data_IF_323946891971
#
_entry.id   IF_323946891971
#
_cell.length_a   1.000
_cell.length_b   1.000
_cell.length_c   1.000
_cell.angle_alpha   90.00
_cell.angle_beta   90.00
_cell.angle_gamma   90.00
#
_symmetry.space_group_name_H-M   'P 1'
#
loop_
_entity.id
_entity.type
_entity.pdbx_description
1 polymer ?
#
# COMPACT_ATOMS: atom_id res chain seq x y z
N UNK A 1 -22.98 -62.33 69.00
CA UNK A 1 -22.51 -62.84 70.65
C UNK A 1 -22.08 -61.12 70.83
N UNK A 2 -23.52 -60.16 71.77
CA UNK A 2 -23.39 -59.75 72.77
C UNK A 2 -22.00 -58.36 72.63
N UNK A 3 -23.32 -57.45 72.67
CA UNK A 3 -23.57 -56.28 74.03
C UNK A 3 -22.65 -55.38 74.08
N UNK A 4 -22.82 -54.16 74.97
CA UNK A 4 -24.00 -53.60 75.55
C UNK A 4 -23.37 -52.32 75.64
N UNK A 5 -24.63 -51.42 74.97
CA UNK A 5 -25.08 -50.08 76.44
C UNK A 5 -23.69 -49.52 77.36
N UNK A 6 -23.62 -48.20 77.55
CA UNK A 6 -24.12 -47.16 78.53
C UNK A 6 -23.88 -45.84 78.26
N UNK A 7 -24.98 -44.41 78.21
CA UNK A 7 -25.72 -43.86 78.82
C UNK A 7 -24.98 -42.76 79.52
N UNK A 8 -24.96 -41.49 79.52
CA UNK A 8 -25.27 -40.58 80.04
C UNK A 8 -23.66 -40.05 80.24
N UNK A 9 -23.42 -38.60 80.23
CA UNK A 9 -24.43 -37.05 80.91
C UNK A 9 -24.47 -36.06 80.25
N UNK A 10 -25.10 -35.57 80.14
CA UNK A 10 -25.35 -33.77 79.84
C UNK A 10 -24.60 -33.53 81.11
N UNK A 11 -23.93 -32.00 80.66
CA UNK A 11 -24.25 -30.74 81.10
C UNK A 11 -23.90 -29.56 79.71
N UNK A 12 -24.95 -28.53 79.53
CA UNK A 12 -25.32 -27.69 79.17
C UNK A 12 -24.63 -26.59 80.78
N UNK A 13 -23.95 -25.11 80.35
CA UNK A 13 -24.63 -24.18 79.29
C UNK A 13 -23.07 -23.14 79.13
N UNK A 14 -23.72 -22.32 78.15
CA UNK A 14 -23.60 -20.87 78.60
C UNK A 14 -23.04 -20.06 77.08
N UNK A 15 -24.13 -19.33 76.35
CA UNK A 15 -23.95 -18.15 74.98
C UNK A 15 -23.43 -17.38 75.45
N UNK A 16 -22.31 -17.26 74.44
CA UNK A 16 -21.99 -15.76 74.06
C UNK A 16 -21.84 -15.45 72.54
N UNK A 17 -22.50 -14.68 72.40
CA UNK A 17 -22.41 -14.41 70.63
C UNK A 17 -21.24 -13.80 70.02
N UNK A 18 -20.49 -14.16 69.46
CA UNK A 18 -19.95 -13.27 68.45
C UNK A 18 -20.19 -13.55 66.95
N UNK A 19 -21.16 -13.14 65.96
CA UNK A 19 -20.96 -12.77 65.08
C UNK A 19 -20.06 -12.13 64.35
N UNK A 20 -19.00 -12.61 63.77
CA UNK A 20 -18.14 -12.34 62.57
C UNK A 20 -18.70 -12.87 61.19
N UNK A 21 -19.43 -11.75 60.45
CA UNK A 21 -20.13 -11.84 59.30
C UNK A 21 -18.97 -11.77 58.53
N UNK A 22 -17.92 -12.47 57.47
CA UNK A 22 -17.16 -12.58 56.93
C UNK A 22 -17.88 -12.15 55.44
N UNK A 23 -18.59 -10.84 55.26
CA UNK A 23 -18.55 -10.46 53.84
C UNK A 23 -18.06 -10.96 52.58
N UNK A 24 -18.37 -12.38 52.01
CA UNK A 24 -17.36 -12.59 50.63
C UNK A 24 -17.55 -11.61 49.62
N UNK A 25 -16.99 -10.87 49.35
CA UNK A 25 -16.71 -9.72 48.29
C UNK A 25 -16.43 -10.60 46.96
N UNK A 26 -17.62 -11.06 46.34
CA UNK A 26 -17.82 -11.48 44.61
C UNK A 26 -17.70 -10.22 43.74
N UNK A 27 -16.12 -10.52 43.57
CA UNK A 27 -15.54 -9.48 42.19
C UNK A 27 -16.55 -10.01 41.50
N UNK A 28 -17.12 -9.57 40.47
CA UNK A 28 -17.77 -9.81 39.18
C UNK A 28 -17.36 -9.18 38.45
N UNK A 29 -16.20 -10.12 38.16
CA UNK A 29 -15.55 -9.85 36.85
C UNK A 29 -16.56 -9.69 35.71
N UNK A 30 -16.44 -8.65 34.92
CA UNK A 30 -17.22 -8.52 33.50
C UNK A 30 -16.60 -8.31 32.63
N UNK A 31 -16.33 -9.91 31.98
CA UNK A 31 -15.38 -10.00 30.77
C UNK A 31 -15.91 -9.13 29.62
N UNK A 32 -15.61 -7.99 29.30
CA UNK A 32 -15.97 -7.43 27.98
C UNK A 32 -15.48 -8.52 27.15
N UNK A 33 -16.63 -9.26 26.16
CA UNK A 33 -16.11 -9.63 25.23
C UNK A 33 -16.30 -8.89 23.93
N UNK A 34 -15.25 -8.24 23.38
CA UNK A 34 -15.17 -7.25 22.26
C UNK A 34 -15.08 -8.17 21.50
N UNK A 35 -16.50 -8.72 20.66
CA UNK A 35 -17.14 -9.01 19.48
C UNK A 35 -15.96 -8.51 18.79
N UNK A 36 -15.20 -8.91 18.24
CA UNK A 36 -13.88 -9.20 16.87
C UNK A 36 -14.90 -9.01 15.82
N UNK A 37 -15.84 -7.40 15.35
CA UNK A 37 -16.99 -8.37 14.31
C UNK A 37 -15.74 -7.97 13.05
N UNK A 38 -15.19 -8.86 12.13
CA UNK A 38 -14.80 -8.62 11.07
C UNK A 38 -15.66 -7.98 10.09
N UNK A 39 -15.18 -6.63 10.19
CA UNK A 39 -15.91 -5.37 9.34
C UNK A 39 -15.81 -6.53 8.06
N UNK A 40 -17.24 -6.38 7.21
CA UNK A 40 -17.25 -7.33 5.49
C UNK A 40 -17.03 -6.60 5.11
N UNK A 41 -15.75 -6.61 3.74
CA UNK A 41 -15.49 -5.24 3.35
C UNK A 41 -16.26 -4.94 2.58
N UNK A 42 -16.41 -3.62 2.03
CA UNK A 42 -17.16 -3.06 0.65
C UNK A 42 -16.68 -3.10 -0.30
N UNK A 43 -18.02 -3.33 -1.29
CA UNK A 43 -17.68 -3.97 -2.15
C UNK A 43 -17.67 -2.60 -3.13
N UNK A 44 -16.60 -2.85 -4.56
CA UNK A 44 -16.73 -1.73 -5.25
C UNK A 44 -16.68 -2.02 -6.50
N UNK A 45 -16.41 -1.27 -7.75
CA UNK A 45 -16.18 -1.94 -9.10
C UNK A 45 -15.34 -1.38 -9.70
N UNK A 46 -14.40 -2.16 -10.52
CA UNK A 46 -13.99 -1.47 -11.84
C UNK A 46 -14.76 -0.54 -12.47
N UNK A 47 -14.12 0.36 -13.23
CA UNK A 47 -14.91 1.84 -14.37
C UNK A 47 -14.24 1.35 -15.88
N UNK A 48 -12.91 0.73 -15.13
CA UNK A 48 -12.22 0.71 -16.49
C UNK A 48 -11.01 -0.56 -16.22
N UNK A 49 -10.43 -1.20 -17.46
CA UNK A 49 -9.62 -1.90 -17.21
C UNK A 49 -8.35 -1.48 -18.66
N UNK A 50 -7.21 -2.04 -18.36
CA UNK A 50 -6.10 -1.32 -19.81
C UNK A 50 -5.85 -2.59 -20.20
N UNK A 51 -5.54 -2.78 -21.52
CA UNK A 51 -4.64 -2.94 -22.42
C UNK A 51 -3.68 -4.30 -21.65
N UNK A 52 -3.27 -5.65 -21.73
CA UNK A 52 -3.04 -6.33 -20.99
C UNK A 52 -1.12 -6.08 -21.37
N UNK A 53 -0.40 -5.95 -19.97
CA UNK A 53 0.88 -5.94 -20.47
C UNK A 53 1.36 -7.23 -21.16
N UNK A 54 2.19 -7.03 -22.28
CA UNK A 54 3.07 -8.11 -22.92
C UNK A 54 3.58 -9.39 -22.60
N UNK A 55 4.37 -9.21 -21.11
CA UNK A 55 4.41 -10.28 -20.93
C UNK A 55 3.94 -11.32 -19.67
N UNK A 56 4.10 -12.74 -19.68
CA UNK A 56 2.99 -13.69 -19.19
C UNK A 56 3.07 -14.30 -17.91
N UNK A 57 1.97 -14.00 -17.09
CA UNK A 57 2.58 -14.93 -15.84
C UNK A 57 2.75 -13.69 -15.06
N UNK A 58 2.97 -13.29 -13.87
CA UNK A 58 3.19 -12.62 -12.70
C UNK A 58 4.33 -11.81 -13.26
N UNK A 59 3.64 -10.63 -13.85
CA UNK A 59 4.47 -9.42 -14.70
C UNK A 59 3.92 -8.17 -14.44
N UNK A 60 2.76 -7.83 -14.79
CA UNK A 60 2.36 -6.41 -14.22
C UNK A 60 2.25 -5.89 -13.05
N UNK A 61 2.86 -4.80 -12.33
CA UNK A 61 3.48 -4.54 -11.06
C UNK A 61 2.95 -2.94 -10.55
N UNK A 62 3.17 -2.43 -10.46
CA UNK A 62 3.13 -0.82 -9.94
C UNK A 62 2.77 0.08 -11.29
N UNK A 63 1.81 1.02 -10.39
CA UNK A 63 1.19 2.19 -11.63
C UNK A 63 1.08 3.24 -10.83
N UNK A 64 1.55 4.02 -11.57
CA UNK A 64 1.51 5.51 -11.34
C UNK A 64 1.01 6.58 -12.05
N UNK A 65 0.19 7.89 -11.22
CA UNK A 65 -0.82 8.58 -12.15
C UNK A 65 -0.51 9.64 -12.40
N UNK A 66 -0.19 10.43 -13.70
CA UNK A 66 0.05 11.53 -13.97
C UNK A 66 -1.48 12.35 -13.91
N UNK A 67 -1.24 13.60 -13.74
CA UNK A 67 -2.50 14.81 -13.87
C UNK A 67 -2.09 15.88 -14.52
N UNK A 68 -2.54 15.74 -16.06
CA UNK A 68 -3.13 17.03 -16.59
C UNK A 68 -3.54 18.20 -16.05
N UNK A 69 -3.11 19.28 -15.54
CA UNK A 69 -4.37 20.11 -14.65
C UNK A 69 -4.21 21.24 -16.05
N UNK A 70 -3.31 21.24 -17.11
CA UNK A 70 -4.08 22.04 -18.17
C UNK A 70 -5.45 21.32 -18.84
N UNK A 71 -5.53 20.36 -18.59
CA UNK A 71 -6.32 19.00 -19.34
C UNK A 71 -6.71 18.16 -18.58
N UNK A 72 -7.55 17.79 -18.18
CA UNK A 72 -7.79 16.33 -17.35
C UNK A 72 -8.03 15.39 -17.95
N UNK A 73 -8.96 15.69 -19.48
CA UNK A 73 -8.81 14.37 -20.41
C UNK A 73 -7.54 13.40 -21.05
N UNK A 74 -6.67 14.37 -20.69
CA UNK A 74 -4.89 13.87 -21.05
C UNK A 74 -4.41 13.53 -20.22
N UNK A 75 -5.28 12.87 -18.68
CA UNK A 75 -3.84 12.57 -17.67
C UNK A 75 -3.92 11.01 -18.27
N UNK A 76 -2.59 10.60 -17.62
CA UNK A 76 -1.59 9.44 -17.92
C UNK A 76 -1.35 8.60 -16.87
N UNK A 77 -1.73 7.32 -17.20
CA UNK A 77 -1.34 6.06 -16.50
C UNK A 77 0.14 5.66 -16.51
N UNK A 78 0.92 5.71 -15.77
CA UNK A 78 2.26 4.75 -16.08
C UNK A 78 1.86 3.48 -15.48
N UNK A 79 2.38 2.35 -16.26
CA UNK A 79 2.29 0.84 -15.38
C UNK A 79 3.44 0.45 -15.71
N UNK A 80 3.99 -0.67 -15.12
CA UNK A 80 5.20 -1.28 -15.07
C UNK A 80 4.80 -2.83 -15.39
N UNK A 81 5.69 -2.96 -15.96
CA UNK A 81 6.03 -5.00 -16.10
C UNK A 81 7.25 -5.04 -15.83
N UNK A 82 7.39 -5.88 -14.56
CA UNK A 82 8.31 -6.24 -14.09
C UNK A 82 9.57 -7.40 -14.36
N UNK A 83 8.93 -7.29 -15.65
CA UNK A 83 9.80 -8.48 -16.67
C UNK A 83 10.11 -7.79 -17.85
N UNK A 84 9.60 -6.43 -18.31
CA UNK A 84 10.61 -5.77 -19.69
C UNK A 84 10.50 -4.55 -19.63
N UNK A 85 9.33 -3.40 -18.64
CA UNK A 85 9.69 -2.11 -18.72
C UNK A 85 8.52 -1.66 -18.39
N UNK A 86 8.19 -0.59 -19.33
CA UNK A 86 6.58 1.07 -18.96
C UNK A 86 6.05 0.97 -19.69
N UNK A 87 4.71 0.79 -19.45
CA UNK A 87 3.23 1.36 -20.43
C UNK A 87 2.97 2.62 -19.80
N UNK A 88 1.98 3.35 -21.05
CA UNK A 88 1.74 4.57 -20.55
C UNK A 88 0.15 4.37 -21.40
N UNK A 89 -0.47 5.23 -20.37
CA UNK A 89 -2.08 4.42 -20.79
C UNK A 89 -3.08 5.74 -20.39
N UNK A 90 -4.17 5.77 -21.68
CA UNK A 90 -5.18 6.86 -21.14
C UNK A 90 -6.09 6.66 -20.11
N UNK A 91 -6.83 7.43 -20.04
CA UNK A 91 -8.47 7.34 -18.81
C UNK A 91 -8.88 6.45 -19.71
N UNK A 92 -9.01 5.80 -20.73
CA UNK A 92 -9.97 5.07 -21.37
C UNK A 92 -9.16 3.26 -21.05
N UNK A 93 -8.09 3.26 -20.59
CA UNK A 93 -7.02 1.87 -20.75
C UNK A 93 -6.50 1.76 -21.76
N UNK A 94 -6.68 2.46 -23.09
CA UNK A 94 -5.93 2.24 -23.94
C UNK A 94 -4.32 2.31 -23.78
N UNK A 95 -3.63 1.30 -24.52
CA UNK A 95 -2.05 1.84 -24.77
C UNK A 95 -1.23 3.26 -26.03
N UNK A 96 -0.71 3.78 -25.19
CA UNK A 96 -0.22 4.91 -26.25
C UNK A 96 1.44 4.74 -26.32
N UNK A 97 1.79 4.19 -25.34
CA UNK A 97 3.35 3.93 -25.55
C UNK A 97 3.83 2.69 -24.58
N UNK A 98 4.90 1.55 -25.29
CA UNK A 98 5.55 0.55 -24.19
C UNK A 98 6.80 1.18 -24.90
N UNK A 99 7.96 0.96 -23.76
CA UNK A 99 8.92 1.43 -23.63
C UNK A 99 10.32 -0.18 -22.73
N UNK A 100 10.43 -0.81 -23.82
CA UNK A 100 11.49 -2.15 -22.83
C UNK A 100 12.70 -1.59 -22.48
N UNK A 101 12.28 -1.71 -21.41
CA UNK A 101 14.00 -1.21 -20.12
C UNK A 101 14.15 -2.59 -19.44
N UNK A 102 14.08 -3.58 -19.48
CA UNK A 102 14.51 -4.28 -19.02
C UNK A 102 13.13 -4.80 -17.64
N UNK A 103 13.83 -5.53 -16.34
CA UNK A 103 13.04 -5.15 -15.44
C UNK A 103 12.54 -4.10 -14.38
N UNK A 104 11.87 -3.58 -14.73
CA UNK A 104 11.54 -2.21 -14.18
C UNK A 104 9.98 -2.78 -13.00
N UNK A 105 10.56 -2.78 -11.77
CA UNK A 105 9.57 -3.32 -10.78
C UNK A 105 8.28 -2.14 -10.54
N UNK A 106 8.67 -1.10 -9.56
CA UNK A 106 8.14 -0.18 -9.03
C UNK A 106 8.46 1.30 -9.70
N UNK A 107 7.27 2.26 -10.00
CA UNK A 107 7.18 3.59 -10.54
C UNK A 107 6.85 4.70 -9.74
N UNK A 108 6.91 5.82 -9.50
CA UNK A 108 6.44 6.44 -9.20
C UNK A 108 7.00 8.33 -9.60
N UNK A 109 5.72 9.18 -9.22
CA UNK A 109 6.06 10.39 -10.05
C UNK A 109 5.73 11.48 -9.32
N UNK A 110 6.27 12.85 -9.97
CA UNK A 110 6.13 14.14 -9.17
C UNK A 110 6.23 15.19 -10.06
N UNK A 111 4.88 15.82 -10.39
CA UNK A 111 4.78 17.34 -11.13
C UNK A 111 5.68 18.62 -10.35
N UNK A 112 7.05 18.91 -11.11
CA UNK A 112 7.54 20.05 -10.07
C UNK A 112 7.59 21.27 -11.44
N UNK A 113 7.20 22.48 -11.45
CA UNK A 113 8.00 23.65 -12.14
C UNK A 113 7.23 23.17 -13.49
N UNK A 114 6.37 22.66 -13.99
CA UNK A 114 6.18 21.74 -15.59
C UNK A 114 6.82 20.82 -15.99
N UNK A 115 7.66 20.14 -15.43
CA UNK A 115 8.03 19.12 -15.20
C UNK A 115 7.92 18.03 -15.02
N UNK A 116 7.63 16.73 -15.49
CA UNK A 116 7.15 15.49 -14.66
C UNK A 116 8.49 15.01 -14.93
N UNK A 117 8.94 14.34 -13.21
CA UNK A 117 9.93 13.88 -12.51
C UNK A 117 9.22 12.47 -12.22
N UNK A 118 10.13 11.63 -13.17
CA UNK A 118 9.46 9.82 -12.60
C UNK A 118 11.18 8.86 -12.53
N UNK A 119 10.61 8.87 -11.37
CA UNK A 119 12.07 7.32 -10.42
C UNK A 119 11.05 5.83 -10.90
N UNK A 120 12.21 4.81 -10.84
CA UNK A 120 11.54 3.80 -11.16
C UNK A 120 12.93 2.69 -10.84
N UNK A 121 12.75 1.69 -10.39
CA UNK A 121 13.30 0.62 -9.62
C UNK A 121 14.19 -0.82 -10.92
N UNK A 122 14.37 -0.21 -11.86
CA UNK A 122 15.84 -0.74 -11.96
C UNK A 122 16.33 -2.47 -12.12
N UNK A 123 15.75 -3.41 -11.93
CA UNK A 123 16.13 -4.75 -11.50
C UNK A 123 17.70 -5.27 -12.34
N UNK A 124 17.11 -4.95 -13.30
CA UNK A 124 18.13 -5.12 -14.99
C UNK A 124 19.66 -4.44 -14.26
N UNK A 125 19.66 -3.62 -13.94
CA UNK A 125 20.62 -2.31 -13.88
C UNK A 125 21.26 -2.54 -12.17
N UNK A 126 20.25 -2.63 -11.51
CA UNK A 126 20.33 -2.40 -10.10
C UNK A 126 20.57 -1.00 -9.91
N UNK A 127 19.40 0.04 -10.87
CA UNK A 127 19.98 1.37 -10.37
C UNK A 127 18.19 1.88 -10.06
N UNK A 128 18.25 2.90 -9.60
CA UNK A 128 17.36 3.85 -9.10
C UNK A 128 17.48 4.92 -10.44
N UNK A 129 16.68 4.46 -11.35
CA UNK A 129 16.29 5.39 -12.98
C UNK A 129 15.63 7.13 -12.36
N UNK A 130 15.77 7.69 -12.88
CA UNK A 130 15.14 8.77 -13.32
C UNK A 130 15.26 9.66 -13.85
N UNK A 131 14.04 9.97 -14.53
CA UNK A 131 13.42 10.88 -15.82
C UNK A 131 12.90 12.11 -15.54
N UNK A 132 13.12 12.90 -16.63
CA UNK A 132 12.69 14.25 -16.46
C UNK A 132 11.98 14.36 -18.03
N UNK A 133 10.57 14.80 -17.67
CA UNK A 133 9.87 15.23 -19.28
C UNK A 133 9.42 16.62 -18.64
N UNK A 134 9.41 17.30 -19.96
CA UNK A 134 8.51 18.32 -19.82
C UNK A 134 6.70 17.86 -20.11
N UNK A 135 6.34 18.36 -19.26
CA UNK A 135 4.58 18.53 -19.10
C UNK A 135 3.66 19.28 -20.40
N UNK A 136 4.74 20.02 -21.14
CA UNK A 136 3.53 20.93 -22.59
C UNK A 136 3.47 19.53 -23.26
N UNK A 137 2.53 19.43 -23.92
CA UNK A 137 2.10 18.23 -24.77
C UNK A 137 2.89 16.73 -24.51
N UNK A 138 2.85 16.24 -23.43
CA UNK A 138 3.20 15.35 -22.90
C UNK A 138 2.32 14.07 -23.31
N UNK A 139 1.02 14.03 -23.16
CA UNK A 139 0.34 13.54 -23.77
C UNK A 139 0.42 12.84 -25.30
N UNK A 140 0.33 14.44 -26.54
CA UNK A 140 0.89 14.10 -27.01
C UNK A 140 2.10 13.07 -27.74
N UNK A 141 3.52 13.34 -26.76
CA UNK A 141 4.40 12.97 -26.70
C UNK A 141 4.22 11.19 -26.64
N UNK A 142 3.86 11.23 -25.68
CA UNK A 142 3.65 9.46 -25.61
C UNK A 142 2.63 8.89 -26.86
N UNK A 143 1.62 9.49 -26.93
CA UNK A 143 0.80 9.15 -28.38
C UNK A 143 1.53 8.89 -29.52
N UNK A 144 2.34 9.90 -30.08
CA UNK A 144 3.06 10.34 -31.10
C UNK A 144 4.68 9.37 -30.90
N UNK A 145 4.90 8.63 -29.88
CA UNK A 145 6.26 7.81 -29.84
C UNK A 145 5.90 6.40 -28.94
N UNK A 146 4.85 5.67 -29.88
CA UNK A 146 4.00 4.07 -29.24
C UNK A 146 5.21 3.45 -29.08
N UNK A 147 6.84 3.54 -28.99
CA UNK A 147 7.33 2.81 -28.41
C UNK A 147 8.51 3.24 -28.36
N UNK A 148 9.42 2.57 -27.31
CA UNK A 148 10.59 3.59 -26.80
C UNK A 148 10.79 4.57 -26.17
N UNK A 149 9.38 5.40 -26.10
CA UNK A 149 9.78 6.59 -25.57
C UNK A 149 10.17 6.78 -24.13
N UNK A 150 10.38 6.23 -23.42
CA UNK A 150 10.84 6.57 -22.14
C UNK A 150 13.21 6.33 -22.47
N UNK A 151 13.42 5.88 -23.70
CA UNK A 151 14.39 5.74 -24.23
C UNK A 151 14.93 6.95 -24.66
N UNK A 152 13.83 7.72 -25.62
CA UNK A 152 13.95 8.84 -26.32
C UNK A 152 14.15 10.16 -25.33
N UNK A 153 14.10 9.87 -23.93
CA UNK A 153 13.58 11.05 -22.97
C UNK A 153 15.32 11.52 -22.98
N UNK A 154 15.08 13.07 -23.18
CA UNK A 154 16.45 13.52 -23.31
C UNK A 154 16.82 13.89 -21.59
N UNK A 155 16.23 13.43 -20.77
CA UNK A 155 16.81 13.49 -19.42
C UNK A 155 16.54 12.05 -18.39
N UNK A 156 18.02 11.39 -18.57
CA UNK A 156 17.92 10.25 -17.68
C UNK A 156 19.22 10.11 -17.11
N UNK A 157 18.51 9.64 -15.68
CA UNK A 157 19.88 9.31 -14.74
C UNK A 157 19.60 7.92 -14.36
N UNK A 158 20.92 7.35 -14.40
CA UNK A 158 21.29 5.52 -13.81
C UNK A 158 21.71 5.98 -12.32
N UNK A 159 21.14 6.50 -11.44
CA UNK A 159 21.72 6.33 -9.80
C UNK A 159 21.97 4.92 -9.56
N UNK A 160 23.34 4.63 -9.33
CA UNK A 160 23.68 3.43 -8.77
C UNK A 160 23.45 3.09 -7.09
N UNK A 161 22.68 2.26 -6.96
CA UNK A 161 22.32 1.63 -5.47
C UNK A 161 23.65 0.96 -4.59
N UNK A 162 24.28 0.16 -5.49
CA UNK A 162 25.05 -0.57 -4.83
C UNK A 162 24.23 -1.94 -3.82
N UNK A 163 23.09 -2.10 -4.79
CA UNK A 163 22.33 -3.21 -3.92
C UNK A 163 20.81 -3.92 -5.27
N UNK A 164 20.85 -4.95 -5.25
CA UNK A 164 19.32 -5.83 -6.17
C UNK A 164 18.81 -4.33 -5.48
N UNK A 165 17.87 -3.80 -6.61
CA UNK A 165 16.70 -2.96 -6.18
C UNK A 165 14.92 -3.48 -6.32
N UNK A 166 13.83 -2.95 -5.03
CA UNK A 166 12.68 -3.79 -5.82
C UNK A 166 11.97 -2.45 -5.65
N UNK A 167 11.25 -1.97 -4.14
CA UNK A 167 10.17 -0.66 -4.43
C UNK A 167 11.40 0.50 -4.41
N UNK A 168 10.47 1.61 -5.54
CA UNK A 168 10.58 2.59 -4.94
C UNK A 168 9.11 3.99 -5.10
N UNK A 169 9.23 4.76 -4.53
CA UNK A 169 8.83 5.85 -4.13
C UNK A 169 9.65 7.29 -4.07
N UNK A 170 8.79 8.42 -4.40
CA UNK A 170 9.39 9.59 -4.51
C UNK A 170 8.47 10.56 -3.90
N UNK A 171 8.65 12.13 -2.94
CA UNK A 171 8.30 12.73 -2.64
C UNK A 171 9.32 14.53 -3.18
N UNK A 172 7.99 15.47 -2.43
CA UNK A 172 8.40 16.76 -2.92
C UNK A 172 8.76 17.07 -1.67
N UNK A 173 9.34 17.47 -0.74
CA UNK A 173 9.72 18.08 0.92
C UNK A 173 10.42 19.54 0.93
N UNK A 174 9.86 20.68 0.75
CA UNK A 174 10.34 21.61 1.01
C UNK A 174 11.11 22.34 -0.15
N UNK A 175 10.24 21.77 -1.92
CA UNK A 175 11.22 22.04 -3.06
C UNK A 175 12.54 21.04 -3.31
N UNK A 176 12.57 19.88 -2.63
CA UNK A 176 13.39 18.99 -2.89
C UNK A 176 13.17 17.84 -3.06
N UNK A 177 13.26 17.30 -4.12
CA UNK A 177 12.91 15.73 -4.67
C UNK A 177 13.59 14.93 -3.99
N UNK A 178 12.52 14.24 -3.51
CA UNK A 178 13.38 12.68 -2.76
C UNK A 178 13.17 11.24 -3.01
N UNK A 179 13.49 10.31 -3.15
CA UNK A 179 13.09 9.19 -3.09
C UNK A 179 13.11 8.29 -2.25
N UNK A 180 12.87 7.05 -2.18
CA UNK A 180 12.77 6.07 -1.75
C UNK A 180 13.38 4.57 -2.06
N UNK A 181 14.05 4.04 -2.01
CA UNK A 181 14.38 2.39 -2.82
C UNK A 181 14.71 1.35 -2.09
N UNK A 182 13.88 0.42 -2.17
CA UNK A 182 14.03 -0.82 -1.06
C UNK A 182 15.34 -2.08 -1.81
N UNK A 183 15.84 -2.63 -1.20
CA UNK A 183 16.19 -3.70 -1.62
C UNK A 183 15.31 -5.44 -1.71
N UNK A 184 15.93 -5.95 -2.99
CA UNK A 184 15.39 -7.02 -3.84
C UNK A 184 16.02 -7.94 -2.80
N UNK A 185 15.00 -9.17 -1.88
CA UNK A 185 15.54 -9.98 -1.10
C UNK A 185 16.10 -9.62 -0.06
N UNK A 186 15.92 -8.47 -0.01
CA UNK A 186 17.09 -7.77 1.32
C UNK A 186 16.15 -7.15 2.54
N UNK A 187 16.83 -6.31 3.54
CA UNK A 187 16.54 -5.58 4.07
C UNK A 187 17.00 -4.35 4.30
N UNK A 188 17.82 -3.71 3.29
CA UNK A 188 18.27 -2.40 2.95
C UNK A 188 16.97 -1.43 2.71
N UNK A 189 16.98 -0.24 2.78
CA UNK A 189 16.01 0.84 2.35
C UNK A 189 17.31 2.11 2.25
N UNK A 190 17.21 2.54 1.30
CA UNK A 190 18.31 3.88 0.67
C UNK A 190 16.85 5.18 1.07
N UNK A 191 17.40 6.22 1.04
CA UNK A 191 16.51 7.72 0.77
C UNK A 191 17.74 8.44 -0.10
N UNK A 192 17.66 8.83 -0.84
CA UNK A 192 17.93 9.78 -2.49
C UNK A 192 17.37 11.47 -2.33
N UNK A 193 18.41 12.01 -2.61
CA UNK A 193 17.94 13.32 -2.92
C UNK A 193 18.31 13.44 -4.43
N UNK A 194 17.16 13.89 -5.21
CA UNK A 194 17.20 13.62 -6.41
C UNK A 194 17.83 14.98 -7.21
N UNK A 195 17.96 16.03 -6.62
CA UNK A 195 18.42 17.56 -7.18
C UNK A 195 19.80 16.99 -7.15
N UNK A 196 20.53 16.80 -6.00
CA UNK A 196 22.24 16.60 -5.90
C UNK A 196 22.82 15.18 -6.68
N UNK A 197 21.65 13.93 -6.90
CA UNK A 197 21.55 12.52 -7.05
C UNK A 197 22.43 12.04 -6.20
N UNK A 198 22.24 12.16 -4.71
CA UNK A 198 22.92 11.30 -3.89
C UNK A 198 22.45 10.88 -2.66
N UNK A 199 22.90 9.39 -2.02
CA UNK A 199 22.12 8.57 -1.18
C UNK A 199 22.69 9.38 -0.34
N UNK A 200 21.26 9.97 0.96
CA UNK A 200 21.37 10.93 2.49
C UNK A 200 21.04 9.52 3.15
N UNK A 201 20.60 8.76 2.74
CA UNK A 201 20.63 7.52 4.43
C UNK A 201 20.35 6.23 3.79
N UNK A 202 20.82 5.42 4.65
CA UNK A 202 20.44 3.69 4.27
C UNK A 202 20.25 3.17 5.53
N UNK A 203 19.41 2.63 5.97
CA UNK A 203 18.95 1.87 6.87
C UNK A 203 18.58 0.18 7.05
N UNK A 204 18.64 -0.95 8.13
CA UNK A 204 17.80 -2.05 7.65
C UNK A 204 17.05 -1.91 8.83
N UNK A 205 15.55 -1.71 7.61
CA UNK A 205 14.08 -2.09 8.26
C UNK A 205 13.77 -2.67 9.22
N UNK A 206 14.37 -4.35 9.35
CA UNK A 206 14.20 -4.89 9.93
C UNK A 206 14.63 -4.65 11.75
N UNK A 207 15.64 -3.68 11.63
CA UNK A 207 15.87 -3.52 13.27
C UNK A 207 15.33 -3.39 14.01
N UNK A 208 14.23 -2.24 13.13
CA UNK A 208 12.61 -1.62 14.24
C UNK A 208 11.78 -3.15 14.67
N UNK A 209 12.25 -4.04 14.51
CA UNK A 209 10.95 -4.93 14.82
C UNK A 209 11.69 -6.30 16.11
N UNK A 210 10.94 -6.41 16.54
CA UNK A 210 11.02 -7.17 17.81
C UNK A 210 10.91 -8.79 17.42
N UNK A 211 12.15 -9.30 17.86
CA UNK A 211 11.97 -11.23 17.30
C UNK A 211 13.10 -11.43 15.81
N UNK A 212 13.69 -12.75 15.99
CA UNK A 212 14.54 -12.78 14.94
C UNK A 212 13.81 -12.51 13.39
N UNK A 213 14.71 -11.68 12.51
CA UNK A 213 14.42 -11.42 11.08
C UNK A 213 14.58 -12.90 10.03
N UNK A 214 13.49 -13.04 9.53
CA UNK A 214 12.96 -14.44 8.89
C UNK A 214 13.77 -13.92 7.51
N UNK A 215 14.12 -15.15 6.99
CA UNK A 215 14.54 -14.97 5.49
C UNK A 215 13.21 -14.56 4.51
N UNK A 216 13.00 -13.61 3.39
CA UNK A 216 12.09 -13.47 2.24
C UNK A 216 11.22 -12.74 3.14
N UNK A 217 11.52 -11.28 3.83
CA UNK A 217 11.06 -10.41 4.65
C UNK A 217 11.62 -9.22 3.86
N UNK A 218 11.11 -9.20 2.89
CA UNK A 218 11.72 -7.77 1.40
C UNK A 218 10.78 -6.62 1.70
N UNK A 219 10.84 -5.40 1.72
CA UNK A 219 10.18 -4.16 1.78
C UNK A 219 9.92 -3.97 0.28
N UNK A 220 8.42 -3.43 -0.01
CA UNK A 220 7.96 -3.29 -1.77
C UNK A 220 7.77 -1.90 -1.44
N UNK A 221 6.73 -2.18 -1.28
CA UNK A 221 5.70 -0.66 -1.46
C UNK A 221 6.06 0.47 -0.73
N UNK A 222 6.15 1.28 -1.22
CA UNK A 222 6.71 3.10 -0.54
C UNK A 222 5.41 3.99 -0.85
N UNK A 223 5.11 5.31 0.00
CA UNK A 223 4.63 6.23 -0.41
C UNK A 223 5.15 7.56 0.62
N UNK A 224 5.45 9.10 -0.16
CA UNK A 224 5.46 9.81 0.83
C UNK A 224 4.57 10.32 0.67
N UNK A 225 4.53 10.79 1.79
CA UNK A 225 3.41 11.97 2.34
C UNK A 225 3.77 13.34 2.34
N UNK A 226 4.01 13.84 1.57
CA UNK A 226 5.10 14.90 1.30
C UNK A 226 4.49 16.12 2.26
N UNK A 227 3.21 16.55 2.51
CA UNK A 227 2.73 16.87 3.55
C UNK A 227 2.65 17.17 5.14
N UNK A 228 2.58 15.82 5.46
CA UNK A 228 2.60 15.80 6.60
C UNK A 228 4.31 14.71 7.17
N UNK A 229 5.57 15.10 5.72
CA UNK A 229 6.45 14.64 5.63
C UNK A 229 6.77 13.16 6.08
N UNK A 230 5.94 12.15 6.22
CA UNK A 230 5.73 10.71 6.27
C UNK A 230 6.34 10.15 5.27
N UNK A 231 7.23 8.99 5.76
CA UNK A 231 7.74 7.83 4.12
C UNK A 231 6.50 6.30 5.16
N UNK A 232 5.25 6.12 4.27
CA UNK A 232 4.51 4.71 4.50
C UNK A 232 5.74 3.73 4.03
N UNK A 233 6.16 2.72 4.54
CA UNK A 233 6.61 1.62 3.93
C UNK A 233 6.15 -0.07 3.88
N UNK A 234 5.96 -0.82 3.17
CA UNK A 234 5.39 -2.05 3.11
C UNK A 234 6.18 -2.73 3.95
N UNK A 235 6.22 -4.26 4.05
CA UNK A 235 7.06 -5.13 4.65
C UNK A 235 6.57 -6.36 3.86
N UNK A 236 6.67 -7.32 3.41
CA UNK A 236 6.65 -7.91 3.36
C UNK A 236 6.70 -9.41 4.10
N UNK A 237 6.53 -11.09 4.12
CA UNK A 237 7.32 -11.66 4.53
C UNK A 237 5.94 -12.51 6.00
N UNK A 238 6.98 -13.08 6.92
CA UNK A 238 5.90 -13.47 8.05
C UNK A 238 4.78 -12.66 9.20
N UNK A 239 5.02 -11.77 9.28
CA UNK A 239 4.48 -10.17 9.93
C UNK A 239 3.64 -9.27 8.87
N UNK A 240 4.44 -8.74 7.27
CA UNK A 240 3.41 -8.11 6.72
C UNK A 240 3.03 -6.91 7.75
N UNK A 241 4.22 -5.87 7.57
CA UNK A 241 3.98 -4.76 8.19
C UNK A 241 4.06 -3.57 7.40
N UNK A 242 3.74 -2.66 7.99
CA UNK A 242 3.70 -0.69 7.10
C UNK A 242 4.22 -0.29 8.18
N UNK A 243 5.42 0.24 7.58
CA UNK A 243 6.00 1.43 8.83
C UNK A 243 5.75 2.76 8.58
N UNK A 244 5.52 3.55 9.21
CA UNK A 244 5.82 4.76 9.49
C UNK A 244 7.54 5.53 9.79
N UNK A 245 7.93 6.13 8.93
CA UNK A 245 9.17 6.68 9.10
C UNK A 245 9.04 8.37 9.12
N UNK A 246 10.01 9.33 9.67
CA UNK A 246 10.12 10.71 9.28
C UNK A 246 10.95 10.56 7.80
N UNK A 247 10.75 11.83 7.05
CA UNK A 247 11.69 12.05 5.61
C UNK A 247 12.52 12.71 6.19
N UNK A 248 13.08 13.50 7.52
CA UNK A 248 13.46 14.06 8.08
C UNK A 248 14.81 13.23 8.77
N UNK A 249 15.81 12.42 8.53
CA UNK A 249 16.96 11.45 9.04
C UNK A 249 15.86 10.45 9.05
N UNK A 250 15.28 10.06 8.16
CA UNK A 250 14.97 8.90 8.16
C UNK A 250 14.72 7.96 9.03
N UNK A 251 13.65 8.54 10.21
CA UNK A 251 13.40 7.90 11.53
C UNK A 251 12.26 7.05 11.73
N UNK A 252 12.45 5.89 11.93
CA UNK A 252 11.25 5.03 12.30
C UNK A 252 10.61 5.98 13.57
N UNK A 253 9.11 6.01 13.09
CA UNK A 253 7.88 6.77 13.76
C UNK A 253 6.99 5.64 14.69
N UNK A 254 6.65 4.54 13.94
CA UNK A 254 5.82 3.17 14.21
C UNK A 254 5.37 2.13 12.98
N UNK A 255 4.65 1.60 13.39
CA UNK A 255 4.27 0.28 12.60
C UNK A 255 2.75 0.95 12.52
N UNK A 256 2.16 1.23 11.21
CA UNK A 256 0.78 1.29 11.00
C UNK A 256 -0.18 0.31 11.30
N UNK A 257 -0.06 -1.23 10.47
CA UNK A 257 -0.60 -2.13 10.78
C UNK A 257 0.53 -3.60 10.41
N UNK A 258 0.00 -4.89 10.44
CA UNK A 258 0.44 -6.05 10.21
C UNK A 258 -0.48 -7.04 9.71
N UNK A 259 0.01 -8.58 9.63
CA UNK A 259 -0.89 -9.22 9.92
C UNK A 259 -1.47 -9.64 11.54
N UNK A 260 -1.14 -9.22 12.08
CA UNK A 260 -1.71 -9.11 13.81
C UNK A 260 -2.71 -8.15 14.03
N UNK A 261 -3.16 -7.44 12.72
CA UNK A 261 -4.07 -6.46 12.74
C UNK A 261 -5.20 -6.80 11.82
N UNK A 262 -5.09 -5.78 10.28
CA UNK A 262 -6.35 -6.34 9.70
C UNK A 262 -5.52 -6.46 8.32
N UNK A 263 -4.40 -6.52 8.05
CA UNK A 263 -3.41 -6.96 6.91
C UNK A 263 -3.62 -8.77 7.02
N UNK A 264 -4.01 -9.21 5.84
CA UNK A 264 -4.06 -10.44 5.09
C UNK A 264 -2.83 -10.95 4.40
N UNK A 265 -2.01 -11.78 3.97
CA UNK A 265 -0.86 -12.10 3.06
C UNK A 265 -0.11 -11.10 3.49
N UNK A 266 0.62 -10.23 2.30
CA UNK A 266 1.72 -9.50 2.12
C UNK A 266 0.95 -8.18 2.00
N UNK A 267 1.15 -7.00 2.71
CA UNK A 267 1.07 -5.58 2.35
C UNK A 267 1.59 -5.03 1.14
N UNK A 268 1.14 -5.11 0.12
CA UNK A 268 2.04 -4.62 -0.97
C UNK A 268 2.16 -3.27 -1.45
N UNK A 269 1.31 -2.49 -2.39
CA UNK A 269 0.94 -1.30 -2.74
C UNK A 269 0.19 -0.36 -1.63
N UNK A 270 1.20 1.05 -1.42
CA UNK A 270 0.41 1.50 -0.38
C UNK A 270 0.44 2.94 -1.28
N UNK A 271 -0.62 3.87 -1.17
CA UNK A 271 -1.11 5.23 -1.96
C UNK A 271 -1.60 5.93 -0.52
N UNK A 272 -1.44 7.51 -1.34
CA UNK A 272 -2.20 8.57 -0.43
C UNK A 272 -4.15 9.25 -1.18
N UNK A 273 -4.81 8.61 -0.71
CA UNK A 273 -5.74 9.34 -1.31
C UNK A 273 -5.85 10.59 -0.25
N UNK A 274 -6.02 11.92 -0.44
CA UNK A 274 -6.03 13.31 0.11
C UNK A 274 -7.79 13.64 0.30
N UNK A 275 -7.98 14.07 1.37
CA UNK A 275 -9.45 14.72 1.38
C UNK A 275 -8.96 16.77 1.78
N UNK A 276 -7.47 16.95 2.40
CA UNK A 276 -7.73 18.03 2.37
C UNK A 276 -5.68 18.29 2.25
N UNK A 277 -5.15 19.46 2.90
CA UNK A 277 -3.40 19.62 2.62
C UNK A 277 -2.87 18.18 3.78
N UNK A 278 -3.67 17.83 4.83
CA UNK A 278 -2.89 17.49 5.64
C UNK A 278 -3.80 16.14 5.88
N UNK A 279 -4.96 15.87 6.01
CA UNK A 279 -6.24 14.82 5.35
C UNK A 279 -6.35 14.00 4.76
N UNK A 280 -7.06 13.02 5.22
CA UNK A 280 -7.35 12.18 4.57
C UNK A 280 -6.88 10.40 4.42
N UNK A 281 -6.71 9.36 3.45
CA UNK A 281 -6.58 8.24 3.97
C UNK A 281 -4.68 7.30 3.82
N UNK A 282 -4.27 6.93 4.01
CA UNK A 282 -3.40 5.89 3.60
C UNK A 282 -4.17 4.48 2.83
N UNK A 283 -4.06 4.20 1.70
CA UNK A 283 -4.39 3.02 0.96
C UNK A 283 -3.25 2.05 1.10
N UNK A 284 -3.67 0.82 1.21
CA UNK A 284 -2.81 -0.18 1.44
C UNK A 284 -3.30 -1.77 0.95
N UNK A 285 -3.01 -2.56 0.28
CA UNK A 285 -3.45 -3.62 -0.47
C UNK A 285 -2.88 -4.87 0.54
N UNK A 286 -3.95 -5.57 0.83
CA UNK A 286 -4.16 -6.59 1.71
C UNK A 286 -3.93 -8.01 0.40
N UNK A 287 -2.91 -8.24 0.30
CA UNK A 287 -2.83 -9.63 -1.16
C UNK A 287 -3.45 -10.43 -0.71
N UNK A 288 -3.53 -11.29 0.32
CA UNK A 288 -3.66 -12.99 0.72
C UNK A 288 -5.19 -12.64 0.84
N UNK A 289 -6.03 -11.64 0.88
CA UNK A 289 -7.09 -11.99 0.82
C UNK A 289 -7.83 -11.27 -0.28
N UNK A 290 -7.04 -10.18 -1.77
CA UNK A 290 -7.62 -9.23 -2.27
C UNK A 290 -8.14 -8.07 -1.34
N UNK A 291 -7.82 -7.41 -0.78
CA UNK A 291 -8.74 -5.94 -0.13
C UNK A 291 -7.75 -5.10 -0.12
N UNK A 292 -8.47 -4.23 0.09
CA UNK A 292 -7.83 -2.47 0.27
C UNK A 292 -7.99 -2.51 1.40
N UNK A 293 -6.92 -1.70 2.65
CA UNK A 293 -7.14 -1.48 3.58
C UNK A 293 -6.74 0.52 3.83
N UNK A 294 -8.03 1.17 4.59
CA UNK A 294 -7.80 2.42 4.69
C UNK A 294 -7.37 2.61 6.04
N UNK A 295 -6.39 3.51 6.03
CA UNK A 295 -5.74 4.37 7.40
C UNK A 295 -5.78 5.78 7.10
N UNK A 296 -6.55 6.23 8.40
CA UNK A 296 -6.05 7.46 8.21
C UNK A 296 -4.80 8.03 8.38
N UNK A 297 -4.57 9.21 7.16
CA UNK A 297 -2.88 9.52 7.37
C UNK A 297 -2.00 10.35 8.01
N UNK A 298 -2.93 10.27 9.25
CA UNK A 298 -2.04 11.01 10.52
C UNK A 298 -1.72 10.39 11.18
N UNK A 299 -1.05 10.24 12.41
CA UNK A 299 -0.47 9.56 13.57
C UNK A 299 -2.29 9.90 14.63
N UNK A 300 -2.68 8.55 15.08
CA UNK A 300 -2.00 6.98 15.39
C UNK A 300 -2.70 6.46 13.99
N UNK A 301 -2.59 6.73 12.91
CA UNK A 301 -3.11 6.11 11.63
C UNK A 301 -4.02 4.82 11.96
N UNK A 302 -5.37 5.60 12.41
CA UNK A 302 -6.01 4.99 13.00
C UNK A 302 -7.01 4.02 11.74
N UNK A 303 -7.10 2.75 11.50
CA UNK A 303 -8.14 1.68 10.75
C UNK A 303 -9.35 2.88 10.80
N UNK A 304 -9.99 2.85 9.10
CA UNK A 304 -11.01 3.45 8.57
C UNK A 304 -12.25 2.38 8.13
N UNK A 305 -11.66 1.28 7.73
CA UNK A 305 -12.49 0.03 7.22
C UNK A 305 -11.29 -0.51 5.67
N UNK A 306 -12.19 -1.57 5.26
CA UNK A 306 -11.77 -2.43 4.72
C UNK A 306 -12.57 -2.72 2.88
N UNK A 307 -12.20 -2.17 2.21
CA UNK A 307 -13.47 -2.50 0.77
C UNK A 307 -12.20 -3.79 -0.27
N UNK A 308 -12.87 -4.20 -0.98
CA UNK A 308 -12.47 -5.00 -2.58
C UNK A 308 -13.23 -5.14 -3.69
N UNK A 309 -12.83 -5.26 -4.79
CA UNK A 309 -12.97 -4.70 -5.82
C UNK A 309 -13.28 -6.35 -7.03
N UNK A 310 -14.68 -6.09 -7.04
CA UNK A 310 -15.51 -7.54 -7.51
C UNK A 310 -16.05 -6.84 -8.98
N UNK A 311 -15.87 -7.88 -9.93
CA UNK A 311 -15.81 -7.70 -11.31
C UNK A 311 -17.69 -7.09 -11.43
N UNK A 312 -17.46 -6.15 -12.57
CA UNK A 312 -18.87 -5.63 -12.87
C UNK A 312 -18.62 -5.29 -14.67
N UNK A 313 -19.33 -5.46 -15.57
CA UNK A 313 -19.89 -4.65 -16.42
C UNK A 313 -18.56 -5.58 -17.94
N UNK A 314 -18.34 -6.27 -17.56
CA UNK A 314 -17.57 -7.48 -18.37
C UNK A 314 -16.30 -7.07 -17.81
N UNK A 315 -16.13 -6.40 -17.08
CA UNK A 315 -14.46 -6.26 -16.27
C UNK A 315 -14.58 -7.04 -15.22
N UNK A 316 -13.24 -7.89 -14.63
CA UNK A 316 -13.35 -9.13 -14.11
C UNK A 316 -13.04 -8.84 -12.36
N UNK A 317 -12.94 -9.28 -11.51
CA UNK A 317 -12.64 -8.37 -9.99
C UNK A 317 -11.32 -8.06 -9.92
N UNK A 318 -10.54 -7.81 -9.12
CA UNK A 318 -9.09 -7.42 -8.86
C UNK A 318 -8.91 -8.21 -7.95
N UNK A 319 -7.50 -8.60 -8.16
CA UNK A 319 -7.41 -10.15 -7.07
C UNK A 319 -5.71 -10.13 -7.15
N UNK A 320 -5.01 -10.41 -6.27
CA UNK A 320 -3.08 -10.78 -6.02
C UNK A 320 -2.83 -9.43 -6.04
N UNK A 321 -2.88 -8.50 -5.90
CA UNK A 321 -2.36 -7.08 -6.06
C UNK A 321 -1.02 -6.93 -5.48
N UNK A 322 -0.61 -6.48 -6.43
CA UNK A 322 1.14 -5.80 -6.30
C UNK A 322 1.18 -4.41 -6.05
N UNK A 323 0.87 -3.24 -6.94
CA UNK A 323 0.97 -2.43 -6.51
C UNK A 323 -0.41 -1.25 -7.00
N UNK A 324 -0.60 -0.39 -6.09
CA UNK A 324 -1.66 1.19 -6.01
C UNK A 324 -0.92 2.29 -6.31
N UNK A 325 -1.44 2.83 -7.10
CA UNK A 325 -1.84 4.64 -6.94
C UNK A 325 -3.45 5.14 -6.84
N UNK A 326 -3.21 6.49 -5.83
CA UNK A 326 -4.34 6.83 -6.09
C UNK A 326 -4.21 8.41 -5.83
N UNK A 327 -5.59 9.50 -6.72
CA UNK A 327 -5.78 10.59 -6.62
C UNK A 327 -6.79 10.86 -6.18
N UNK A 328 -6.48 12.23 -5.22
CA UNK A 328 -8.07 12.65 -5.22
C UNK A 328 -8.53 13.91 -6.42
N UNK A 329 -7.49 13.99 -7.06
CA UNK A 329 -7.77 15.15 -8.04
C UNK A 329 -8.75 15.18 -8.67
N UNK A 330 -10.20 15.71 -9.18
CA UNK A 330 -11.26 15.15 -9.55
C UNK A 330 -10.77 15.03 -11.38
N UNK A 331 -11.57 13.99 -11.90
CA UNK A 331 -10.96 13.62 -13.17
C UNK A 331 -12.45 13.28 -14.22
N UNK A 332 -12.13 13.36 -15.58
CA UNK A 332 -13.38 12.58 -16.35
C UNK A 332 -13.91 11.49 -15.88
N UNK A 333 -15.15 11.18 -15.43
CA UNK A 333 -15.95 10.10 -14.86
C UNK A 333 -15.30 9.91 -13.68
N UNK A 334 -14.17 10.73 -12.75
CA UNK A 334 -13.71 10.28 -11.33
C UNK A 334 -13.78 11.51 -10.57
N UNK A 335 -15.24 11.82 -10.04
CA UNK A 335 -15.26 13.14 -9.68
C UNK A 335 -14.71 13.56 -7.90
N UNK A 336 -14.14 12.50 -7.43
CA UNK A 336 -13.55 12.64 -6.41
C UNK A 336 -12.21 12.05 -6.35
N UNK A 337 -11.79 11.64 -7.90
CA UNK A 337 -10.40 11.36 -8.02
C UNK A 337 -10.71 9.12 -8.33
N UNK A 338 -9.61 9.02 -8.88
CA UNK A 338 -9.46 7.56 -8.96
C UNK A 338 -8.55 6.52 -7.98
N UNK A 339 -8.68 5.35 -8.09
CA UNK A 339 -7.18 4.15 -7.69
C UNK A 339 -7.17 3.57 -8.91
N UNK A 340 -5.55 3.25 -9.14
CA UNK A 340 -5.77 2.40 -10.28
C UNK A 340 -4.85 1.41 -9.23
N UNK A 341 -5.36 -0.18 -9.50
CA UNK A 341 -4.60 -1.44 -8.97
C UNK A 341 -4.04 -2.40 -10.02
N UNK A 342 -3.02 -3.02 -10.10
CA UNK A 342 -3.09 -3.99 -10.69
C UNK A 342 -3.54 -5.08 -10.02
N UNK A 343 -4.29 -5.70 -11.11
CA UNK A 343 -4.25 -7.50 -10.96
C UNK A 343 -3.66 -8.87 -11.63
N UNK A 344 -3.70 -9.29 -10.66
CA UNK A 344 -2.42 -10.58 -10.65
C UNK A 344 -3.41 -11.49 -11.64
N UNK A 345 -4.86 -11.39 -11.81
CA UNK A 345 -5.68 -13.15 -11.99
C UNK A 345 -6.59 -12.21 -13.57
N UNK A 346 -5.87 -11.53 -14.77
CA UNK A 346 -6.85 -10.22 -15.87
C UNK A 346 -7.53 -11.98 -15.85
N UNK A 347 -8.93 -11.72 -15.83
CA UNK A 347 -9.90 -13.05 -17.07
C UNK A 347 -10.90 -12.67 -17.32
N UNK A 348 -11.87 -12.89 -18.47
CA UNK A 348 -12.74 -12.90 -19.12
C UNK A 348 -13.73 -13.44 -18.05
N UNK A 349 -14.88 -13.00 -18.76
CA UNK A 349 -16.23 -13.73 -18.27
C UNK A 349 -16.75 -14.84 -18.25
N UNK A 350 -15.87 -15.68 -19.11
CA UNK A 350 -15.42 -17.13 -19.05
C UNK A 350 -14.60 -17.85 -18.56
N UNK A 351 -13.86 -17.08 -17.02
CA UNK A 351 -12.63 -17.55 -16.44
C UNK A 351 -10.84 -17.93 -17.36
N UNK A 352 -11.28 -17.40 -18.90
CA UNK A 352 -10.24 -17.66 -19.12
C UNK A 352 -9.09 -16.20 -18.79
N UNK A 353 -7.99 -17.09 -18.32
CA UNK A 353 -7.00 -15.77 -17.72
C UNK A 353 -6.49 -15.27 -19.24
N UNK A 354 -5.77 -14.03 -19.17
CA UNK A 354 -5.05 -13.43 -20.34
C UNK A 354 -3.97 -12.60 -19.34
N UNK A 355 -2.73 -12.33 -19.48
CA UNK A 355 -1.84 -11.52 -18.90
C UNK A 355 -2.15 -10.21 -18.32
N UNK A 356 -1.57 -9.82 -16.89
CA UNK A 356 -1.60 -9.00 -15.81
C UNK A 356 -2.34 -7.93 -16.98
N UNK A 357 -2.94 -7.10 -15.97
CA UNK A 357 -3.30 -5.46 -16.55
C UNK A 357 -3.33 -5.02 -15.31
N UNK A 358 -4.15 -3.41 -15.46
CA UNK A 358 -4.23 -2.11 -14.42
C UNK A 358 -5.61 -2.25 -14.56
N UNK A 359 -6.53 -1.94 -13.00
CA UNK A 359 -7.92 -1.58 -13.10
C UNK A 359 -7.90 -0.17 -12.85
N UNK A 360 -8.61 0.78 -13.23
CA UNK A 360 -9.28 2.01 -12.95
C UNK A 360 -10.97 1.82 -12.04
N UNK A 361 -10.89 2.70 -10.67
CA UNK A 361 -11.58 2.42 -9.83
C UNK A 361 -11.92 3.84 -9.37
N UNK A 362 -13.50 3.93 -9.27
CA UNK A 362 -13.67 5.93 -8.51
C UNK A 362 -13.61 5.63 -7.47
N UNK A 363 -12.65 6.62 -6.73
CA UNK A 363 -12.64 6.85 -5.55
C UNK A 363 -13.79 7.55 -4.52
N UNK A 364 -14.56 8.10 -5.35
CA UNK A 364 -15.90 7.99 -5.06
C UNK A 364 -16.79 7.00 -4.45
N UNK A 365 -16.55 5.94 -5.11
CA UNK A 365 -17.19 4.79 -4.70
C UNK A 365 -16.95 4.33 -3.62
N UNK A 366 -15.63 4.13 -3.12
CA UNK A 366 -15.37 3.99 -1.73
C UNK A 366 -14.97 4.73 -0.69
N UNK A 367 -15.22 6.38 -1.10
CA UNK A 367 -15.72 7.72 0.05
C UNK A 367 -17.65 7.40 0.33
N UNK A 368 -18.17 7.08 -0.67
CA UNK A 368 -19.72 7.03 -0.64
C UNK A 368 -19.87 5.54 0.66
N UNK A 369 -19.10 4.86 0.64
CA UNK A 369 -19.05 3.60 1.54
C UNK A 369 -18.83 3.70 2.98
N UNK A 370 -17.57 4.28 3.16
CA UNK A 370 -16.79 4.20 4.54
C UNK A 370 -17.08 5.40 5.51
N UNK A 371 -17.94 6.41 4.53
CA UNK A 371 -18.38 7.84 5.05
C UNK A 371 -19.47 8.22 4.78
N UNK A 372 -20.85 7.11 5.24
CA UNK A 372 -21.94 7.16 4.78
C UNK A 372 -23.00 8.49 5.44
#
# INVERSE_FOLDING_TARGET
MMNTELLMQLDSPTITNKYNLKIASFLLAIFFISSVHADVPTIIFPTVETEPVISPEDAADDPAIWINNADPKKSLIFGTDKKSGIYVYDLKGNQLSYSNLGKINNIDLRSVKGKLHIVTSNRTMSTLDYWIFDEQDLYKYFKSTPSNSFSESMTHHHLVTGMSVYGVCMGLINNDLKAVITEEEGKQVQQWDLNEQIKTHAIDITQFEKGKPVEGNEAEGCVFDDENETIFISREGDKGIVKAFSVDGFKYLKDVDSRAGEIEGDPEGVSIYKTSNKEGYLVVSSQGNSTFNLYNRKTPYQYVGTFMILGAQGIDEVRDTDGIDVTSTPLPGYPKGMMVAQDGFNTNQKGKLFNQNFKYISFKDVLDQIEP
#
